data_IF_597053941135
#
_entry.id   IF_597053941135
#
_cell.length_a   1.000
_cell.length_b   1.000
_cell.length_c   1.000
_cell.angle_alpha   90.00
_cell.angle_beta   90.00
_cell.angle_gamma   90.00
#
_symmetry.space_group_name_H-M   'P 1'
#
loop_
_entity.id
_entity.type
_entity.pdbx_description
1 polymer ?
#
# COMPACT_ATOMS: atom_id res chain seq x y z
N UNK A 1 -33.75 3.52 28.21
CA UNK A 1 -33.14 3.20 29.79
C UNK A 1 -32.49 1.91 29.88
N UNK A 2 -30.84 2.09 30.21
CA UNK A 2 -30.01 0.62 30.17
C UNK A 2 -30.38 0.12 31.20
N UNK A 3 -30.28 -1.37 31.01
CA UNK A 3 -29.91 -2.62 32.43
C UNK A 3 -28.54 -2.90 32.54
N UNK A 4 -28.23 -2.99 33.50
CA UNK A 4 -26.50 -3.58 33.72
C UNK A 4 -26.47 -4.28 34.60
N UNK A 5 -26.09 -5.41 34.20
CA UNK A 5 -25.84 -6.53 35.23
C UNK A 5 -24.56 -7.41 34.15
N UNK A 6 -23.40 -8.33 34.69
CA UNK A 6 -22.90 -8.22 35.61
C UNK A 6 -21.93 -9.09 35.11
N UNK A 7 -20.82 -8.70 35.17
CA UNK A 7 -19.70 -9.47 35.20
C UNK A 7 -19.42 -10.76 36.18
N UNK A 8 -19.39 -12.04 36.06
CA UNK A 8 -19.24 -13.01 36.72
C UNK A 8 -17.50 -13.92 36.38
N UNK A 9 -16.51 -13.27 36.85
CA UNK A 9 -15.29 -14.55 36.35
C UNK A 9 -15.39 -15.61 37.20
N UNK A 10 -15.56 -16.34 36.35
CA UNK A 10 -15.29 -18.32 36.61
C UNK A 10 -14.31 -18.74 35.57
N UNK A 11 -13.13 -19.28 36.07
CA UNK A 11 -12.69 -20.48 34.95
C UNK A 11 -11.11 -19.52 33.97
N UNK A 12 -10.47 -20.89 34.68
CA UNK A 12 -9.49 -21.06 34.27
C UNK A 12 -8.77 -20.99 32.76
N UNK A 13 -7.63 -20.38 31.96
CA UNK A 13 -6.63 -21.33 31.51
C UNK A 13 -7.18 -21.97 29.94
N UNK A 14 -6.17 -21.67 28.87
CA UNK A 14 -6.38 -22.67 27.38
C UNK A 14 -7.44 -22.03 27.18
N UNK A 15 -7.54 -21.13 26.22
CA UNK A 15 -8.40 -21.18 24.83
C UNK A 15 -7.86 -19.69 23.87
N UNK A 16 -7.56 -20.19 22.66
CA UNK A 16 -7.47 -19.30 21.55
C UNK A 16 -8.95 -18.81 21.44
N UNK A 17 -9.37 -17.73 22.29
CA UNK A 17 -10.53 -16.83 21.48
C UNK A 17 -10.50 -15.24 20.49
N UNK A 18 -10.34 -15.65 19.91
CA UNK A 18 -10.23 -15.17 18.25
C UNK A 18 -10.83 -13.39 18.75
N UNK A 19 -10.35 -12.23 18.24
CA UNK A 19 -10.91 -11.17 17.98
C UNK A 19 -12.54 -10.77 17.43
N UNK A 20 -13.49 -12.19 17.23
CA UNK A 20 -14.16 -12.43 16.17
C UNK A 20 -15.83 -11.84 16.99
N UNK A 21 -15.95 -10.98 18.06
CA UNK A 21 -16.87 -10.02 18.83
C UNK A 21 -17.16 -8.54 18.43
N UNK A 22 -16.29 -8.18 17.36
CA UNK A 22 -16.94 -7.05 17.41
C UNK A 22 -17.73 -7.15 15.89
N UNK A 23 -18.83 -7.07 16.50
CA UNK A 23 -20.33 -7.09 15.18
C UNK A 23 -20.00 -5.85 14.18
N UNK A 24 -19.07 -6.33 12.66
CA UNK A 24 -19.61 -5.47 11.69
C UNK A 24 -20.59 -5.37 11.26
N UNK A 25 -21.95 -4.15 11.58
CA UNK A 25 -22.43 -3.86 10.74
C UNK A 25 -22.55 -3.83 9.21
N UNK A 26 -23.81 -5.08 8.73
CA UNK A 26 -23.62 -5.17 7.45
C UNK A 26 -24.41 -4.31 6.36
N UNK A 27 -24.48 -3.47 6.83
CA UNK A 27 -24.96 -1.68 5.93
C UNK A 27 -23.67 -0.73 5.96
N UNK A 28 -22.58 -1.06 5.92
CA UNK A 28 -21.98 0.63 5.25
C UNK A 28 -20.41 0.16 4.82
N UNK A 29 -21.34 0.82 3.27
CA UNK A 29 -20.04 0.76 1.91
C UNK A 29 -18.94 0.39 2.15
N UNK A 30 -18.25 -0.28 2.03
CA UNK A 30 -16.96 -0.06 1.91
C UNK A 30 -16.14 0.72 2.13
N UNK A 31 -15.58 1.13 3.72
CA UNK A 31 -15.16 2.76 3.88
C UNK A 31 -13.66 2.58 3.07
N UNK A 32 -13.50 3.69 2.64
CA UNK A 32 -12.06 4.17 2.49
C UNK A 32 -10.94 3.57 3.66
N UNK A 33 -11.25 3.64 4.70
CA UNK A 33 -10.15 2.96 5.53
C UNK A 33 -10.17 1.46 5.55
N UNK A 34 -11.17 0.70 5.17
CA UNK A 34 -11.40 -0.73 5.27
C UNK A 34 -9.95 -0.97 3.79
N UNK A 35 -10.23 -0.71 2.75
CA UNK A 35 -9.42 -0.25 1.29
C UNK A 35 -7.61 0.06 2.06
N UNK A 36 -8.25 0.92 2.71
CA UNK A 36 -6.15 1.30 3.31
C UNK A 36 -5.82 0.45 4.13
N UNK A 37 -6.85 -0.08 5.23
CA UNK A 37 -6.50 -1.45 6.08
C UNK A 37 -5.95 -2.39 5.23
N UNK A 38 -6.80 -3.12 4.03
CA UNK A 38 -6.39 -4.05 3.50
C UNK A 38 -5.10 -3.86 2.48
N UNK A 39 -4.89 -2.74 1.79
CA UNK A 39 -3.43 -1.70 1.17
C UNK A 39 -2.28 -2.05 2.01
N UNK A 40 -2.19 -1.72 3.58
CA UNK A 40 -1.52 -1.82 4.64
C UNK A 40 -1.19 -2.88 4.88
N UNK A 41 -2.42 -3.65 5.17
CA UNK A 41 -2.11 -5.11 5.38
C UNK A 41 -1.42 -6.33 4.51
N UNK A 42 -1.56 -5.90 2.58
CA UNK A 42 -1.02 -6.68 1.92
C UNK A 42 0.44 -5.96 1.84
N UNK A 43 0.66 -5.01 2.14
CA UNK A 43 1.91 -4.31 2.37
C UNK A 43 2.94 -5.40 3.84
N UNK A 44 2.01 -5.33 4.64
CA UNK A 44 3.43 -5.58 5.53
C UNK A 44 3.42 -7.25 5.40
N UNK A 45 2.38 -8.32 4.71
CA UNK A 45 2.34 -9.26 4.27
C UNK A 45 3.91 -9.75 3.69
N UNK A 46 4.35 -8.81 3.27
CA UNK A 46 5.27 -8.96 1.81
C UNK A 46 6.88 -9.34 2.63
N UNK A 47 7.06 -8.76 3.59
CA UNK A 47 8.53 -8.95 4.65
C UNK A 47 8.69 -10.41 4.18
N UNK A 48 7.27 -11.16 4.31
CA UNK A 48 8.25 -12.46 4.71
C UNK A 48 8.48 -14.13 3.68
N UNK A 49 8.12 -13.32 2.36
CA UNK A 49 8.35 -14.17 1.47
C UNK A 49 9.52 -14.51 0.79
N UNK A 50 9.68 -15.33 0.10
CA UNK A 50 10.94 -15.86 -0.98
C UNK A 50 11.46 -14.92 -1.46
N UNK A 51 12.87 -15.02 -1.97
CA UNK A 51 13.76 -13.94 -2.80
C UNK A 51 13.08 -13.46 -4.34
N UNK A 52 12.25 -14.64 -4.75
CA UNK A 52 11.99 -14.90 -6.20
C UNK A 52 10.35 -13.71 -6.09
N UNK A 53 9.75 -13.44 -5.07
CA UNK A 53 8.11 -12.99 -4.19
C UNK A 53 9.07 -11.80 -4.10
N UNK A 54 10.05 -11.14 -3.19
CA UNK A 54 10.61 -9.67 -3.62
C UNK A 54 10.96 -9.75 -4.59
N UNK A 55 11.43 -10.23 -5.33
CA UNK A 55 11.99 -9.79 -6.58
C UNK A 55 11.09 -9.03 -7.89
N UNK A 56 10.12 -10.31 -7.36
CA UNK A 56 8.92 -9.69 -8.32
C UNK A 56 8.24 -8.54 -7.61
N UNK A 57 7.78 -8.31 -6.53
CA UNK A 57 7.21 -7.18 -5.72
C UNK A 57 8.10 -5.94 -5.96
N UNK A 58 9.66 -6.13 -5.68
CA UNK A 58 10.26 -5.19 -6.66
C UNK A 58 10.23 -4.47 -7.85
N UNK A 59 10.21 -5.09 -8.93
CA UNK A 59 9.78 -5.44 -10.03
C UNK A 59 9.01 -4.55 -10.56
N UNK A 60 6.83 -4.94 -9.71
CA UNK A 60 5.81 -4.15 -10.00
C UNK A 60 6.19 -2.75 -8.96
N UNK A 61 7.01 -2.76 -7.85
CA UNK A 61 7.03 -1.77 -7.11
C UNK A 61 7.60 -0.68 -8.46
N UNK A 62 8.88 -0.50 -9.37
CA UNK A 62 9.40 0.00 -10.05
C UNK A 62 8.32 0.46 -11.26
N UNK A 63 7.90 -0.44 -11.98
CA UNK A 63 6.49 -0.62 -12.97
C UNK A 63 5.85 0.33 -12.29
N UNK A 64 5.15 0.34 -11.41
CA UNK A 64 4.15 1.57 -10.36
C UNK A 64 4.62 2.72 -10.49
N UNK A 65 6.09 2.61 -9.90
CA UNK A 65 6.72 4.05 -9.70
C UNK A 65 6.58 4.83 -11.34
N UNK A 66 7.12 4.03 -12.07
CA UNK A 66 7.41 4.60 -13.73
C UNK A 66 6.12 5.29 -14.02
N UNK A 67 5.17 4.03 -13.95
CA UNK A 67 3.55 4.65 -14.39
C UNK A 67 3.18 6.12 -14.01
N UNK A 68 3.13 6.25 -13.20
CA UNK A 68 3.13 7.02 -11.49
C UNK A 68 3.70 8.71 -12.32
N UNK A 69 5.17 8.46 -12.23
CA UNK A 69 6.13 9.38 -13.29
C UNK A 69 5.62 10.24 -14.54
N UNK A 70 5.10 8.46 -15.07
CA UNK A 70 4.86 9.20 -16.83
C UNK A 70 3.50 10.42 -16.39
N UNK A 71 2.19 9.90 -16.51
CA UNK A 71 1.05 10.67 -16.12
C UNK A 71 1.79 11.78 -15.14
N UNK A 72 2.64 11.96 -14.25
CA UNK A 72 3.20 13.54 -14.22
C UNK A 72 4.01 13.78 -14.77
N UNK A 73 4.90 13.17 -15.74
CA UNK A 73 5.59 14.30 -16.53
C UNK A 73 4.36 14.84 -17.53
N UNK A 74 3.34 14.39 -18.28
CA UNK A 74 2.21 14.56 -18.86
C UNK A 74 1.70 16.08 -18.92
N UNK A 75 1.23 16.20 -17.32
CA UNK A 75 1.19 17.41 -16.67
C UNK A 75 1.76 18.35 -16.47
N UNK A 76 2.98 17.81 -15.82
CA UNK A 76 3.86 19.30 -15.44
C UNK A 76 4.68 19.97 -16.74
N UNK A 77 4.81 21.55 -15.44
CA UNK A 77 5.53 22.18 -15.92
C UNK A 77 6.91 21.88 -16.25
N UNK A 78 7.64 22.64 -17.14
CA UNK A 78 9.36 22.48 -17.40
C UNK A 78 10.42 22.04 -15.97
N UNK A 79 10.24 23.47 -15.18
CA UNK A 79 10.48 22.80 -13.30
C UNK A 79 10.37 21.67 -13.03
N UNK A 80 9.29 21.28 -13.26
CA UNK A 80 9.00 19.87 -12.76
C UNK A 80 9.84 18.68 -13.41
N UNK A 81 9.60 18.80 -15.05
CA UNK A 81 10.13 18.10 -15.91
C UNK A 81 11.99 17.70 -15.25
N UNK A 82 12.33 18.88 -14.90
CA UNK A 82 13.60 18.43 -14.43
C UNK A 82 13.95 17.42 -13.61
N UNK A 83 12.87 17.82 -12.13
CA UNK A 83 13.23 17.09 -11.19
C UNK A 83 12.19 15.63 -11.17
N UNK A 84 11.94 15.41 -11.76
CA UNK A 84 11.27 14.00 -12.47
C UNK A 84 12.08 13.36 -13.09
N UNK A 85 12.93 14.04 -13.88
CA UNK A 85 14.24 13.38 -14.79
C UNK A 85 14.91 12.88 -13.61
N UNK A 86 15.56 13.67 -12.67
CA UNK A 86 16.28 13.28 -11.32
C UNK A 86 15.95 12.38 -10.59
N UNK A 87 14.40 12.08 -10.51
CA UNK A 87 13.77 10.89 -9.72
C UNK A 87 13.90 9.52 -10.67
N UNK A 88 13.51 9.50 -11.90
CA UNK A 88 13.88 8.82 -12.75
C UNK A 88 15.22 8.14 -12.60
N UNK A 89 16.30 8.93 -12.88
CA UNK A 89 18.02 8.20 -12.46
C UNK A 89 17.68 7.89 -11.48
N UNK A 90 17.62 7.90 -10.24
CA UNK A 90 17.59 7.56 -8.85
C UNK A 90 17.31 5.90 -8.93
N UNK A 91 16.02 6.10 -9.69
CA UNK A 91 14.65 4.96 -9.80
C UNK A 91 15.39 3.72 -10.92
N UNK A 92 16.39 3.84 -11.55
CA UNK A 92 16.51 2.98 -12.42
C UNK A 92 18.22 3.28 -13.39
N UNK A 93 19.14 1.94 -13.08
CA UNK A 93 20.31 2.82 -13.85
C UNK A 93 20.24 3.15 -15.84
N UNK A 94 19.26 2.75 -15.94
CA UNK A 94 18.60 2.50 -17.23
C UNK A 94 17.91 3.74 -17.68
N UNK A 95 18.01 5.29 -17.10
CA UNK A 95 16.79 6.15 -16.88
C UNK A 95 17.05 7.14 -18.17
N UNK A 96 18.14 7.40 -18.71
CA UNK A 96 18.55 7.79 -20.01
C UNK A 96 17.33 8.05 -21.03
N UNK A 97 17.29 6.66 -21.32
CA UNK A 97 16.69 6.40 -22.72
C UNK A 97 15.03 6.65 -22.01
N UNK A 98 14.58 6.53 -20.68
CA UNK A 98 13.17 6.91 -20.41
C UNK A 98 13.01 8.39 -20.68
N UNK A 99 14.76 9.05 -20.21
CA UNK A 99 14.23 10.75 -20.38
C UNK A 99 13.98 11.28 -21.61
N UNK A 100 14.69 10.74 -22.78
CA UNK A 100 14.44 10.61 -24.13
C UNK A 100 13.30 10.57 -24.35
N UNK A 101 13.06 9.24 -24.44
CA UNK A 101 11.67 8.75 -24.91
C UNK A 101 10.11 10.54 -24.21
N UNK A 102 10.49 10.10 -22.96
CA UNK A 102 9.00 11.48 -22.39
C UNK A 102 9.70 12.91 -22.91
N UNK A 103 10.61 13.35 -23.25
CA UNK A 103 11.38 14.30 -23.51
C UNK A 103 11.25 15.13 -22.41
N UNK A 104 11.86 15.30 -21.54
CA UNK A 104 11.49 15.91 -20.34
C UNK A 104 13.23 16.92 -19.74
N UNK A 105 13.67 16.70 -20.74
CA UNK A 105 15.00 18.00 -21.02
C UNK A 105 14.68 18.46 -22.51
#
# INVERSE_FOLDING_TARGET
MPNFYRLSKVGDLAGKETLTNMAIPANLGTSYWQILVNIIRRQLETMAGTERQRELRRRRNRSKKLTLLQKKAEKSSKTEKAVIAHKLRRLSPGAEQLIKAWKLV
#
